data_IF_249075793972
#
_entry.id   IF_249075793972
#
_cell.length_a   1.000
_cell.length_b   1.000
_cell.length_c   1.000
_cell.angle_alpha   90.00
_cell.angle_beta   90.00
_cell.angle_gamma   90.00
#
_symmetry.space_group_name_H-M   'P 1'
#
loop_
_entity.id
_entity.type
_entity.pdbx_description
1 polymer ?
#
# COMPACT_ATOMS: atom_id res chain seq x y z
N UNK A 1 20.01 59.62 -19.48
CA UNK A 1 18.61 59.53 -19.44
C UNK A 1 18.24 57.76 -19.66
N UNK A 2 19.12 57.10 -20.64
CA UNK A 2 19.49 55.78 -20.76
C UNK A 2 19.34 55.16 -20.05
N UNK A 3 20.22 55.48 -19.31
CA UNK A 3 20.54 54.43 -17.96
C UNK A 3 19.93 54.16 -16.90
N UNK A 4 18.53 55.19 -16.83
CA UNK A 4 17.64 54.77 -15.69
C UNK A 4 16.37 54.60 -16.59
N UNK A 5 16.48 54.54 -18.25
CA UNK A 5 15.67 53.83 -19.04
C UNK A 5 15.51 52.28 -19.11
N UNK A 6 16.78 51.78 -18.86
CA UNK A 6 17.15 50.47 -18.64
C UNK A 6 16.96 49.92 -17.56
N UNK A 7 17.38 50.32 -16.38
CA UNK A 7 17.35 50.28 -15.00
C UNK A 7 16.07 49.61 -14.94
N UNK A 8 14.92 51.31 -15.37
CA UNK A 8 13.54 50.60 -15.43
C UNK A 8 12.55 49.68 -15.89
N UNK A 9 13.35 49.59 -16.73
CA UNK A 9 12.64 47.83 -17.75
C UNK A 9 13.07 46.86 -17.34
N UNK A 10 14.35 46.75 -16.77
CA UNK A 10 15.12 45.47 -16.22
C UNK A 10 14.25 45.44 -14.77
N UNK A 11 13.67 46.18 -14.06
CA UNK A 11 13.06 46.07 -12.47
C UNK A 11 11.44 45.54 -13.05
N UNK A 12 11.21 45.98 -14.32
CA UNK A 12 9.78 45.65 -14.16
C UNK A 12 9.39 44.01 -15.03
N UNK A 13 11.00 43.66 -15.66
CA UNK A 13 10.51 42.28 -15.94
C UNK A 13 11.03 41.47 -15.23
N UNK A 14 12.04 41.95 -13.41
CA UNK A 14 12.28 40.83 -12.59
C UNK A 14 11.19 40.82 -12.06
N UNK A 15 10.30 41.96 -11.69
CA UNK A 15 8.89 41.89 -10.81
C UNK A 15 7.34 41.33 -11.57
N UNK A 16 7.65 40.66 -13.25
CA UNK A 16 6.95 40.62 -14.24
C UNK A 16 7.55 38.28 -14.24
N UNK A 17 8.22 38.97 -13.79
CA UNK A 17 9.15 36.93 -13.76
C UNK A 17 9.16 36.59 -12.12
N UNK A 18 9.43 37.23 -11.38
CA UNK A 18 8.41 37.18 -9.89
C UNK A 18 7.62 36.89 -9.35
N UNK A 19 6.43 37.27 -10.34
CA UNK A 19 4.74 37.34 -9.92
C UNK A 19 4.19 36.09 -10.82
N UNK A 20 5.19 35.91 -12.20
CA UNK A 20 4.97 34.54 -13.12
C UNK A 20 4.89 33.24 -11.94
N UNK A 21 6.64 33.09 -11.43
CA UNK A 21 7.32 32.14 -10.46
C UNK A 21 5.86 31.80 -9.45
N UNK A 22 5.68 32.93 -8.67
CA UNK A 22 4.72 33.00 -7.33
C UNK A 22 3.39 32.24 -7.83
N UNK A 23 3.25 32.63 -9.21
CA UNK A 23 1.82 31.97 -9.43
C UNK A 23 2.16 30.45 -9.97
N UNK A 24 3.44 30.52 -10.59
CA UNK A 24 3.41 28.96 -10.93
C UNK A 24 3.93 27.83 -9.03
N UNK A 25 3.90 28.35 -8.51
CA UNK A 25 4.60 27.67 -6.72
C UNK A 25 3.01 27.79 -6.25
N UNK A 26 2.21 28.34 -6.43
CA UNK A 26 0.63 28.47 -5.96
C UNK A 26 -0.06 27.00 -6.38
N UNK A 27 0.10 27.40 -8.19
CA UNK A 27 -0.44 26.38 -8.95
C UNK A 27 0.09 24.90 -8.59
N UNK A 28 1.02 24.78 -8.37
CA UNK A 28 1.76 23.29 -8.06
C UNK A 28 1.44 23.18 -6.69
N UNK A 29 1.24 24.23 -5.32
CA UNK A 29 0.85 23.90 -4.13
C UNK A 29 -0.76 23.09 -4.23
N UNK A 30 -1.55 23.85 -4.94
CA UNK A 30 -2.55 23.27 -4.59
C UNK A 30 -2.71 22.28 -5.47
N UNK A 31 -2.62 21.82 -6.75
CA UNK A 31 -2.43 20.94 -7.36
C UNK A 31 -1.90 19.18 -6.79
N UNK A 32 -0.72 19.55 -6.00
CA UNK A 32 -0.17 18.48 -5.02
C UNK A 32 -1.20 18.01 -3.78
N UNK A 33 -1.94 19.40 -2.94
CA UNK A 33 -3.20 19.14 -2.53
C UNK A 33 -3.99 18.71 -2.97
N UNK A 34 -4.40 18.62 -4.07
CA UNK A 34 -5.96 17.59 -5.04
C UNK A 34 -5.28 16.41 -4.85
N UNK A 35 -4.23 16.38 -5.39
CA UNK A 35 -3.45 14.65 -5.30
C UNK A 35 -3.79 14.20 -4.20
N UNK A 36 -2.82 14.95 -3.10
CA UNK A 36 -2.70 14.15 -1.80
C UNK A 36 -4.31 13.46 -1.34
N UNK A 37 -5.48 14.71 -1.50
CA UNK A 37 -6.36 14.06 -0.54
C UNK A 37 -7.49 13.15 -2.01
N UNK A 38 -6.92 13.18 -3.06
CA UNK A 38 -7.50 12.11 -3.89
C UNK A 38 -7.23 10.68 -3.60
N UNK A 39 -5.59 10.64 -3.30
CA UNK A 39 -4.81 9.52 -2.58
C UNK A 39 -5.70 9.16 -1.53
N UNK A 40 -5.30 10.42 -0.36
CA UNK A 40 -5.66 9.79 1.02
C UNK A 40 -7.43 8.79 0.52
N UNK A 41 -8.41 9.42 0.01
CA UNK A 41 -9.66 9.06 -0.26
C UNK A 41 -9.97 7.76 -0.85
N UNK A 42 -8.70 6.94 -1.95
CA UNK A 42 -8.50 5.98 -2.51
C UNK A 42 -8.68 5.26 -1.10
N UNK A 43 -7.10 5.43 -0.50
CA UNK A 43 -6.47 4.82 0.56
C UNK A 43 -7.85 4.64 1.35
N UNK A 44 -7.99 4.74 1.92
CA UNK A 44 -9.56 4.27 3.02
C UNK A 44 -10.89 3.83 2.14
N UNK A 45 -10.85 4.14 0.47
CA UNK A 45 -11.75 3.34 0.19
C UNK A 45 -11.31 1.73 0.14
N UNK A 46 -10.07 1.56 -0.44
CA UNK A 46 -9.60 0.31 -0.19
C UNK A 46 -9.34 -0.46 1.80
N UNK A 47 -9.32 0.14 2.24
CA UNK A 47 -9.03 -0.27 3.79
C UNK A 47 -10.51 -0.52 3.98
N UNK A 48 -11.24 0.05 3.35
CA UNK A 48 -13.02 -0.13 3.83
C UNK A 48 -13.32 -2.02 3.02
N UNK A 49 -12.68 -1.87 1.59
CA UNK A 49 -12.96 -3.00 1.38
C UNK A 49 -12.02 -4.32 1.86
N UNK A 50 -10.70 -3.62 2.07
CA UNK A 50 -10.06 -5.04 2.63
C UNK A 50 -10.71 -5.54 3.59
N UNK A 51 -11.42 -4.44 4.65
CA UNK A 51 -11.84 -4.67 6.05
C UNK A 51 -13.17 -6.26 5.54
N UNK A 52 -13.96 -4.96 4.69
CA UNK A 52 -15.23 -6.22 4.47
C UNK A 52 -14.72 -7.55 4.16
N UNK A 53 -13.32 -7.45 2.85
CA UNK A 53 -13.30 -8.75 2.57
C UNK A 53 -12.90 -9.94 3.89
N UNK A 54 -12.25 -9.14 4.42
CA UNK A 54 -11.57 -9.98 5.66
C UNK A 54 -12.71 -10.62 6.76
N UNK A 55 -13.69 -10.02 6.66
CA UNK A 55 -15.18 -10.08 7.70
C UNK A 55 -15.99 -10.90 6.65
N UNK A 56 -15.89 -11.43 5.43
CA UNK A 56 -16.47 -12.60 4.40
C UNK A 56 -15.87 -13.50 4.40
N UNK A 57 -14.31 -13.82 4.88
CA UNK A 57 -13.62 -15.24 4.91
C UNK A 57 -13.53 -15.66 5.97
N UNK A 58 -13.90 -14.91 7.31
CA UNK A 58 -14.45 -15.27 8.64
C UNK A 58 -15.81 -15.64 8.90
N UNK A 59 -16.65 -15.19 7.78
CA UNK A 59 -18.01 -15.58 8.04
C UNK A 59 -17.71 -17.25 7.05
N UNK A 60 -17.21 -17.27 5.95
CA UNK A 60 -16.90 -18.41 5.38
C UNK A 60 -16.17 -19.68 6.00
N UNK A 61 -15.16 -19.46 6.65
CA UNK A 61 -14.16 -19.82 7.50
C UNK A 61 -15.13 -21.03 8.91
N UNK A 62 -16.03 -20.03 9.20
CA UNK A 62 -17.09 -20.47 10.65
C UNK A 62 -18.09 -21.50 9.81
N UNK A 63 -18.49 -21.40 8.43
CA UNK A 63 -19.47 -21.89 7.80
C UNK A 63 -18.94 -23.83 7.29
N UNK A 64 -17.32 -23.36 6.55
CA UNK A 64 -16.76 -24.40 6.57
C UNK A 64 -16.53 -25.58 7.92
N UNK A 65 -15.79 -24.79 9.19
CA UNK A 65 -16.25 -25.25 10.39
C UNK A 65 -16.97 -25.92 10.84
N UNK A 66 -18.51 -25.59 10.55
CA UNK A 66 -19.93 -26.18 11.14
C UNK A 66 -19.88 -27.21 10.17
N UNK A 67 -19.97 -26.86 8.52
CA UNK A 67 -20.23 -28.16 7.81
C UNK A 67 -18.88 -29.01 8.13
N UNK A 68 -17.66 -28.97 8.34
CA UNK A 68 -16.81 -30.01 9.00
C UNK A 68 -17.31 -31.01 10.19
N UNK A 69 -17.91 -30.22 11.15
CA UNK A 69 -18.28 -30.80 12.93
C UNK A 69 -19.71 -31.80 11.93
N UNK A 70 -20.74 -31.04 11.27
CA UNK A 70 -21.86 -31.98 10.94
C UNK A 70 -21.32 -33.10 9.65
N UNK A 71 -20.45 -33.17 8.88
CA UNK A 71 -20.09 -34.02 8.25
C UNK A 71 -19.05 -34.88 8.85
N UNK A 72 -18.46 -35.04 10.27
CA UNK A 72 -17.88 -35.87 11.22
C UNK A 72 -19.00 -36.51 12.08
N UNK A 73 -20.27 -35.60 12.60
CA UNK A 73 -20.90 -36.36 13.41
C UNK A 73 -21.82 -37.24 12.30
N UNK A 74 -22.11 -37.38 10.89
CA UNK A 74 -23.06 -37.99 10.21
C UNK A 74 -22.25 -39.59 9.96
N UNK A 75 -20.61 -38.82 9.54
CA UNK A 75 -19.83 -40.17 9.67
C UNK A 75 -19.93 -41.10 10.94
N UNK A 76 -19.99 -40.25 11.96
CA UNK A 76 -19.94 -41.08 13.45
C UNK A 76 -21.42 -42.01 13.54
N UNK A 77 -22.38 -41.45 13.16
CA UNK A 77 -23.58 -42.12 13.42
C UNK A 77 -23.52 -43.33 12.69
N UNK A 78 -23.47 -43.09 11.02
CA UNK A 78 -22.76 -43.88 9.77
C UNK A 78 -22.10 -45.01 10.38
N UNK A 79 -21.22 -45.16 10.94
CA UNK A 79 -20.26 -45.90 11.86
C UNK A 79 -20.96 -46.67 12.60
N UNK A 80 -21.93 -46.15 13.66
CA UNK A 80 -22.60 -47.13 14.27
C UNK A 80 -23.72 -47.62 14.08
N UNK A 81 -23.99 -46.77 12.93
CA UNK A 81 -25.78 -47.80 12.19
C UNK A 81 -25.31 -49.30 11.52
N UNK A 82 -23.60 -49.09 10.97
CA UNK A 82 -22.60 -50.33 10.19
C UNK A 82 -22.54 -51.35 11.30
N UNK A 83 -22.21 -51.28 12.36
CA UNK A 83 -22.00 -51.63 13.23
C UNK A 83 -23.16 -52.28 14.07
N UNK A 84 -24.26 -51.97 14.43
CA UNK A 84 -25.22 -52.44 14.47
C UNK A 84 -26.05 -53.05 13.98
N UNK A 85 -25.99 -52.89 12.55
CA UNK A 85 -26.48 -53.88 11.15
C UNK A 85 -25.74 -55.30 10.92
N UNK A 86 -24.36 -55.12 11.41
CA UNK A 86 -23.18 -56.42 11.34
C UNK A 86 -23.56 -57.31 12.57
N UNK A 87 -23.97 -56.33 13.93
CA UNK A 87 -24.60 -57.49 14.90
C UNK A 87 -25.95 -58.20 14.83
N UNK A 88 -26.58 -57.34 13.88
CA UNK A 88 -27.89 -58.19 14.36
C UNK A 88 -27.86 -58.96 12.67
N UNK A 89 -27.02 -58.81 11.60
CA UNK A 89 -26.91 -60.01 10.68
C UNK A 89 -26.36 -61.24 11.29
N UNK A 90 -24.67 -61.10 12.26
CA UNK A 90 -24.50 -62.32 13.38
C UNK A 90 -25.55 -63.09 13.98
N UNK A 91 -26.38 -62.12 14.48
CA UNK A 91 -27.97 -62.81 15.96
C UNK A 91 -28.46 -63.34 14.56
N UNK A 92 -28.98 -62.62 12.98
CA UNK A 92 -29.78 -64.16 12.41
C UNK A 92 -29.10 -65.03 11.97
N UNK A 93 -27.81 -65.20 11.81
CA UNK A 93 -27.26 -65.95 11.33
C UNK A 93 -27.28 -67.38 12.11
N UNK A 94 -26.86 -66.75 13.94
CA UNK A 94 -26.56 -67.90 14.57
C UNK A 94 -28.17 -68.40 15.24
N UNK A 95 -29.10 -67.91 14.80
CA UNK A 95 -30.13 -68.13 14.95
C UNK A 95 -31.14 -69.09 13.98
N UNK A 96 -30.35 -69.20 12.63
CA UNK A 96 -30.45 -70.14 11.99
C UNK A 96 -30.39 -71.54 11.87
N UNK A 97 -29.17 -71.55 12.69
CA UNK A 97 -28.71 -73.06 13.14
C UNK A 97 -29.93 -73.66 12.99
N UNK A 98 -29.95 -74.77 11.81
CA UNK A 98 -30.56 -75.77 11.38
C UNK A 98 -30.89 -77.20 12.46
N UNK A 99 -32.46 -77.17 12.58
CA UNK A 99 -32.88 -78.24 12.58
C UNK A 99 -32.50 -79.49 11.87
N UNK A 100 -31.93 -80.34 12.25
CA UNK A 100 -31.23 -81.58 11.60
C UNK A 100 -31.70 -82.06 10.00
N UNK A 101 -30.92 -81.48 9.31
CA UNK A 101 -31.31 -82.12 8.17
C UNK A 101 -29.58 -82.34 7.19
N UNK A 102 -28.70 -83.73 7.99
CA UNK A 102 -27.97 -84.36 6.91
C UNK A 102 -28.48 -84.41 5.58
N UNK A 103 -27.42 -83.94 4.77
CA UNK A 103 -26.60 -84.85 3.29
C UNK A 103 -25.88 -83.68 2.79
N UNK A 104 -24.56 -84.03 2.69
CA UNK A 104 -23.68 -84.79 1.47
C UNK A 104 -23.08 -83.09 0.83
N UNK A 105 -21.70 -83.11 1.39
CA UNK A 105 -20.88 -82.21 0.62
C UNK A 105 -20.59 -82.70 -0.87
N UNK A 106 -20.64 -81.18 -1.69
CA UNK A 106 -19.64 -81.25 -2.35
C UNK A 106 -18.91 -79.64 -2.60
N UNK A 107 -17.66 -80.47 -2.70
CA UNK A 107 -16.83 -79.17 -2.50
C UNK A 107 -16.40 -78.66 -3.76
N UNK A 108 -16.61 -77.55 -3.98
CA UNK A 108 -15.76 -76.33 -5.16
C UNK A 108 -14.46 -75.88 -4.66
N UNK A 109 -13.46 -76.07 -4.75
CA UNK A 109 -12.46 -74.82 -4.87
C UNK A 109 -12.49 -73.52 -5.79
N UNK A 110 -12.48 -72.29 -5.33
CA UNK A 110 -11.99 -71.64 -6.19
C UNK A 110 -11.03 -70.84 -5.89
N UNK A 111 -9.75 -70.67 -6.72
CA UNK A 111 -8.32 -70.24 -5.99
C UNK A 111 -8.43 -68.98 -6.68
N UNK A 112 -8.69 -67.68 -5.94
CA UNK A 112 -8.09 -66.04 -6.35
C UNK A 112 -6.74 -65.72 -5.84
N UNK A 113 -6.03 -65.46 -7.14
CA UNK A 113 -4.57 -64.92 -6.92
C UNK A 113 -4.75 -63.87 -6.35
N UNK A 114 -3.19 -63.52 -5.42
CA UNK A 114 -2.92 -62.24 -4.75
C UNK A 114 -2.51 -60.99 -5.52
N UNK A 115 -2.93 -60.10 -6.08
CA UNK A 115 -2.33 -58.98 -6.45
C UNK A 115 -1.81 -58.03 -5.70
N UNK A 116 -0.40 -58.10 -6.34
CA UNK A 116 0.96 -57.03 -6.14
C UNK A 116 0.62 -55.40 -6.00
N UNK A 117 0.78 -54.64 -5.30
CA UNK A 117 0.57 -53.34 -5.47
C UNK A 117 2.21 -52.83 -6.85
N UNK A 118 1.97 -52.50 -7.80
CA UNK A 118 2.80 -51.80 -8.76
C UNK A 118 3.53 -51.14 -7.97
N UNK A 119 4.87 -50.58 -7.78
CA UNK A 119 5.77 -49.30 -7.52
C UNK A 119 5.81 -48.30 -8.93
N UNK A 120 5.36 -46.79 -9.12
CA UNK A 120 6.36 -46.57 -10.31
C UNK A 120 6.16 -45.18 -9.72
N UNK A 121 7.80 -45.06 -10.07
CA UNK A 121 7.86 -43.66 -10.26
C UNK A 121 7.32 -42.12 -10.03
N UNK A 122 8.46 -41.66 -8.87
CA UNK A 122 9.23 -40.17 -8.53
C UNK A 122 9.71 -39.77 -9.94
N UNK A 123 8.77 -38.68 -10.01
CA UNK A 123 9.29 -37.77 -11.19
C UNK A 123 10.15 -36.65 -10.65
N UNK A 124 11.40 -36.05 -10.94
CA UNK A 124 12.47 -35.56 -10.37
C UNK A 124 11.78 -33.73 -11.12
N UNK A 125 12.79 -32.74 -10.70
CA UNK A 125 12.34 -31.26 -11.05
C UNK A 125 12.82 -31.11 -12.68
N UNK A 126 12.03 -30.37 -13.41
CA UNK A 126 12.26 -30.07 -14.31
C UNK A 126 13.49 -28.32 -14.10
N UNK A 127 14.36 -28.69 -14.53
CA UNK A 127 15.59 -27.53 -14.64
C UNK A 127 15.50 -26.73 -15.59
N UNK A 128 15.46 -25.21 -16.29
CA UNK A 128 15.61 -24.65 -17.32
C UNK A 128 16.26 -25.18 -18.38
N UNK A 129 16.14 -25.14 -19.57
CA UNK A 129 17.22 -24.77 -20.61
C UNK A 129 17.39 -23.46 -21.42
N UNK A 130 18.65 -22.92 -21.50
CA UNK A 130 18.69 -21.56 -22.06
C UNK A 130 19.16 -21.18 -23.47
N UNK A 131 18.37 -20.31 -24.64
CA UNK A 131 18.42 -19.80 -25.27
C UNK A 131 17.46 -18.65 -25.89
N UNK A 132 17.28 -17.17 -26.24
CA UNK A 132 18.54 -16.98 -26.61
C UNK A 132 18.34 -15.52 -26.25
N UNK A 133 19.85 -14.99 -26.59
CA UNK A 133 19.75 -13.61 -26.48
C UNK A 133 19.38 -12.93 -27.95
N UNK A 134 18.64 -11.97 -27.90
CA UNK A 134 18.52 -10.98 -29.51
C UNK A 134 18.22 -9.71 -28.67
N UNK A 135 19.76 -8.80 -28.28
CA UNK A 135 20.29 -7.76 -28.80
C UNK A 135 18.96 -6.55 -29.18
N UNK A 136 18.29 -5.95 -29.22
CA UNK A 136 17.55 -5.28 -29.99
C UNK A 136 17.71 -3.73 -29.05
N UNK A 137 18.70 -3.15 -29.46
CA UNK A 137 19.00 -1.48 -29.27
C UNK A 137 17.56 -0.70 -30.03
N UNK A 138 16.81 -0.05 -29.63
CA UNK A 138 15.92 0.89 -30.07
C UNK A 138 15.39 2.22 -28.96
N UNK A 139 15.91 3.42 -30.05
CA UNK A 139 15.77 4.77 -29.22
C UNK A 139 14.27 4.89 -28.72
N UNK A 140 13.94 5.31 -28.11
CA UNK A 140 12.59 6.25 -27.27
C UNK A 140 13.13 7.80 -26.97
N UNK A 141 12.29 8.46 -27.82
CA UNK A 141 12.42 9.85 -27.73
C UNK A 141 11.50 10.56 -26.74
N UNK A 142 12.07 11.02 -26.24
CA UNK A 142 11.38 12.44 -25.54
C UNK A 142 9.93 12.98 -26.17
N UNK A 143 8.88 12.21 -25.85
CA UNK A 143 7.58 12.88 -26.37
C UNK A 143 7.14 14.01 -25.39
N UNK A 144 6.37 14.93 -25.30
CA UNK A 144 6.01 15.71 -24.14
C UNK A 144 4.49 15.12 -24.32
N UNK A 145 4.08 15.01 -23.06
CA UNK A 145 2.78 14.33 -22.60
C UNK A 145 1.98 15.70 -22.34
N UNK A 146 1.32 15.92 -23.31
CA UNK A 146 -0.07 16.42 -23.44
C UNK A 146 -1.24 15.52 -22.82
N UNK A 147 -1.35 15.85 -21.47
CA UNK A 147 -2.62 15.99 -20.17
C UNK A 147 -4.42 16.28 -21.26
N UNK A 148 -4.22 15.42 -21.89
CA UNK A 148 -5.93 15.06 -21.99
C UNK A 148 -6.47 13.73 -20.56
N UNK A 149 -7.35 15.14 -20.17
CA UNK A 149 -8.37 14.33 -19.38
C UNK A 149 -9.34 13.40 -19.85
N UNK A 150 -9.12 12.36 -19.95
CA UNK A 150 -10.71 11.98 -19.91
C UNK A 150 -11.66 11.58 -18.84
N UNK A 151 -12.71 11.76 -19.15
CA UNK A 151 -13.75 11.41 -18.05
C UNK A 151 -13.73 10.34 -17.57
N UNK A 152 -13.64 10.17 -15.95
CA UNK A 152 -14.59 8.85 -15.45
C UNK A 152 -15.02 7.56 -16.17
N UNK A 153 -15.07 6.66 -16.93
CA UNK A 153 -15.72 5.24 -16.93
C UNK A 153 -16.27 4.89 -15.69
N UNK A 154 -17.73 5.16 -15.77
CA UNK A 154 -19.02 4.47 -14.59
C UNK A 154 -18.91 3.32 -14.26
N UNK A 155 -18.26 2.88 -13.91
CA UNK A 155 -18.68 1.50 -13.53
C UNK A 155 -19.65 1.49 -12.64
N UNK A 156 -20.91 0.80 -14.05
CA UNK A 156 -21.77 -0.18 -13.55
C UNK A 156 -21.61 -1.53 -12.34
N UNK A 157 -21.85 -1.30 -11.20
CA UNK A 157 -21.87 -2.18 -10.58
C UNK A 157 -22.78 -3.04 -10.51
N UNK A 158 -23.40 -4.06 -10.64
CA UNK A 158 -24.48 -5.13 -10.65
C UNK A 158 -25.22 -5.12 -9.51
N UNK A 159 -26.44 -4.61 -9.15
CA UNK A 159 -26.95 -5.00 -7.99
C UNK A 159 -26.68 -6.50 -7.29
N UNK A 160 -26.23 -6.71 -6.07
CA UNK A 160 -26.29 -8.03 -5.46
C UNK A 160 -27.49 -8.51 -5.22
N UNK A 161 -28.03 -9.82 -5.89
CA UNK A 161 -28.68 -10.23 -5.24
C UNK A 161 -29.59 -10.42 -4.05
N UNK A 162 -30.55 -10.17 -3.71
CA UNK A 162 -31.25 -10.05 -1.83
C UNK A 162 -31.36 -11.70 -1.92
N UNK A 163 -30.37 -12.16 -1.22
CA UNK A 163 -30.62 -13.56 -0.90
C UNK A 163 -31.35 -12.96 0.41
N UNK A 164 -32.45 -13.42 0.58
CA UNK A 164 -33.73 -13.54 1.71
C UNK A 164 -33.07 -14.78 2.38
N UNK A 165 -32.61 -15.45 3.05
CA UNK A 165 -32.88 -16.42 4.11
C UNK A 165 -34.15 -16.74 4.44
N UNK A 166 -34.54 -17.55 4.56
CA UNK A 166 -35.81 -18.19 5.47
C UNK A 166 -34.78 -18.18 7.19
N UNK A 167 -35.88 -17.08 8.01
CA UNK A 167 -35.92 -16.90 9.31
C UNK A 167 -36.75 -18.13 9.63
N UNK A 168 -35.77 -18.98 10.72
CA UNK A 168 -36.39 -20.05 11.24
C UNK A 168 -37.15 -20.03 12.35
N UNK A 169 -38.40 -20.48 12.01
CA UNK A 169 -39.73 -20.75 12.54
C UNK A 169 -39.50 -20.97 13.87
N UNK A 170 -39.76 -20.73 14.76
CA UNK A 170 -39.77 -21.25 16.26
C UNK A 170 -38.47 -22.26 16.70
N UNK A 171 -38.30 -22.15 17.90
CA UNK A 171 -38.05 -22.73 19.33
C UNK A 171 -38.23 -24.16 19.39
N UNK A 172 -37.58 -25.10 19.82
CA UNK A 172 -38.27 -25.96 20.27
C UNK A 172 -38.55 -26.43 22.03
N UNK A 173 -40.14 -26.82 22.54
CA UNK A 173 -40.23 -26.91 24.02
C UNK A 173 -39.54 -27.51 24.43
N UNK A 174 -39.40 -27.40 25.96
CA UNK A 174 -38.68 -28.58 26.80
C UNK A 174 -40.16 -29.34 27.06
N UNK A 175 -40.21 -30.32 26.72
CA UNK A 175 -40.87 -31.26 27.58
C UNK A 175 -40.93 -32.69 26.79
N UNK A 176 -40.39 -33.94 27.56
CA UNK A 176 -41.11 -34.90 28.52
C UNK A 176 -40.04 -36.16 28.83
N UNK A 177 -38.88 -36.07 29.78
CA UNK A 177 -38.62 -37.43 30.65
C UNK A 177 -39.99 -38.30 30.98
N UNK A 178 -39.70 -39.79 30.18
CA UNK A 178 -39.91 -40.70 31.20
C UNK A 178 -39.67 -41.96 30.88
N UNK A 179 -38.91 -42.73 31.70
CA UNK A 179 -38.85 -43.81 31.74
C UNK A 179 -38.74 -45.19 30.76
N UNK A 180 -37.28 -46.01 30.51
CA UNK A 180 -37.55 -47.22 31.35
C UNK A 180 -35.87 -47.88 31.43
N UNK A 181 -35.54 -48.63 32.64
CA UNK A 181 -34.44 -49.22 32.90
C UNK A 181 -34.84 -50.59 32.45
N UNK A 182 -33.67 -51.49 32.33
CA UNK A 182 -33.49 -52.69 32.29
C UNK A 182 -32.20 -53.32 32.39
N UNK A 183 -32.23 -54.43 33.63
CA UNK A 183 -30.66 -55.11 33.93
C UNK A 183 -30.29 -55.70 32.96
N UNK A 184 -28.84 -56.52 33.18
CA UNK A 184 -28.71 -57.81 33.59
C UNK A 184 -26.84 -57.41 33.53
N UNK A 185 -26.02 -58.38 34.32
CA UNK A 185 -25.56 -59.33 34.09
C UNK A 185 -24.70 -60.58 33.11
N UNK A 186 -23.71 -60.23 32.66
CA UNK A 186 -23.53 -61.93 31.97
C UNK A 186 -22.16 -62.07 31.13
N UNK A 187 -21.21 -62.19 32.39
CA UNK A 187 -19.91 -62.39 31.99
C UNK A 187 -19.90 -63.03 30.55
N UNK A 188 -19.06 -63.06 29.35
CA UNK A 188 -19.10 -63.87 28.59
C UNK A 188 -18.01 -63.71 27.35
N UNK A 189 -16.27 -63.95 27.41
CA UNK A 189 -15.86 -64.38 26.50
C UNK A 189 -15.74 -63.56 25.63
N UNK A 190 -14.14 -62.65 25.65
CA UNK A 190 -13.23 -62.35 24.56
C UNK A 190 -12.99 -63.42 23.64
N UNK A 191 -13.99 -63.04 22.19
CA UNK A 191 -14.08 -63.89 21.54
C UNK A 191 -13.49 -62.94 19.92
N UNK A 192 -12.60 -63.02 19.42
CA UNK A 192 -11.86 -62.70 18.60
C UNK A 192 -11.88 -61.76 16.96
N UNK A 193 -11.96 -61.06 17.46
CA UNK A 193 -12.29 -60.39 15.56
C UNK A 193 -11.66 -61.31 14.25
N UNK A 194 -12.56 -62.25 13.80
CA UNK A 194 -12.08 -62.86 12.69
C UNK A 194 -12.74 -61.97 11.61
N UNK A 195 -11.35 -61.07 10.74
CA UNK A 195 -11.11 -60.18 9.57
C UNK A 195 -12.53 -61.25 8.34
N UNK A 196 -13.34 -60.53 7.63
CA UNK A 196 -13.99 -60.10 6.69
C UNK A 196 -15.10 -59.35 6.83
N UNK A 197 -14.50 -58.09 6.66
CA UNK A 197 -13.80 -57.92 4.83
C UNK A 197 -12.94 -56.84 4.79
N UNK A 198 -11.94 -57.04 5.51
CA UNK A 198 -11.01 -54.86 5.07
C UNK A 198 -10.58 -55.27 3.87
N UNK A 199 -10.67 -56.32 2.67
CA UNK A 199 -10.56 -55.59 1.67
C UNK A 199 -11.39 -54.97 0.99
N UNK A 200 -12.79 -55.19 1.02
CA UNK A 200 -13.77 -54.48 0.97
C UNK A 200 -13.80 -52.36 1.30
N UNK A 201 -13.85 -52.53 2.68
CA UNK A 201 -13.46 -51.46 2.80
C UNK A 201 -11.95 -50.96 2.77
N UNK A 202 -11.05 -51.36 2.45
CA UNK A 202 -9.84 -51.06 1.31
C UNK A 202 -9.98 -50.58 -0.01
N UNK A 203 -10.78 -51.64 -0.91
CA UNK A 203 -11.24 -50.81 -2.06
C UNK A 203 -12.37 -49.79 -1.93
N UNK A 204 -13.01 -49.45 -1.42
CA UNK A 204 -14.03 -48.55 -0.98
C UNK A 204 -13.11 -46.93 -0.77
N UNK A 205 -12.31 -46.95 0.24
CA UNK A 205 -11.55 -46.09 0.31
C UNK A 205 -10.27 -45.74 -0.53
N UNK A 206 -9.96 -46.29 -1.29
CA UNK A 206 -8.70 -46.39 -2.54
C UNK A 206 -10.04 -45.70 -3.70
N UNK A 207 -11.08 -46.39 -3.89
CA UNK A 207 -12.27 -45.22 -4.75
C UNK A 207 -12.51 -44.10 -4.27
N UNK A 208 -12.40 -43.65 -3.28
CA UNK A 208 -12.70 -42.21 -2.84
C UNK A 208 -11.61 -41.39 -2.74
N UNK A 209 -9.75 -42.07 -2.58
CA UNK A 209 -9.10 -41.63 -2.65
C UNK A 209 -8.88 -41.10 -4.03
N UNK A 210 -8.68 -42.02 -5.27
CA UNK A 210 -9.21 -42.08 -6.99
C UNK A 210 -10.16 -40.57 -7.30
N UNK A 211 -11.57 -41.02 -6.38
CA UNK A 211 -12.26 -39.86 -6.88
C UNK A 211 -12.07 -38.22 -6.48
N UNK A 212 -11.35 -38.40 -5.38
CA UNK A 212 -10.92 -36.55 -4.98
C UNK A 212 -9.42 -36.39 -5.71
N UNK A 213 -8.87 -37.43 -5.83
CA UNK A 213 -7.70 -36.82 -6.81
C UNK A 213 -7.86 -37.12 -8.19
N UNK A 214 -9.07 -37.57 -8.99
CA UNK A 214 -9.14 -37.36 -10.53
C UNK A 214 -10.47 -36.00 -10.23
N UNK A 215 -10.92 -35.46 -9.21
CA UNK A 215 -11.53 -34.04 -9.00
C UNK A 215 -10.50 -32.69 -9.46
N UNK A 216 -11.05 -32.84 -10.49
CA UNK A 216 -10.46 -31.23 -10.95
C UNK A 216 -11.73 -30.83 -11.08
N UNK A 217 -11.87 -29.64 -9.91
CA UNK A 217 -12.36 -28.67 -9.37
C UNK A 217 -12.51 -28.01 -11.03
N UNK A 218 -13.86 -27.61 -11.13
CA UNK A 218 -13.87 -26.70 -12.75
C UNK A 218 -13.10 -25.84 -12.95
N UNK A 219 -12.37 -25.25 -13.77
CA UNK A 219 -11.51 -24.40 -13.57
C UNK A 219 -12.30 -23.19 -13.61
N UNK A 220 -13.48 -22.78 -13.41
CA UNK A 220 -14.20 -21.28 -13.62
C UNK A 220 -14.67 -21.75 -11.85
N UNK A 221 -15.26 -22.51 -11.58
CA UNK A 221 -15.97 -22.77 -10.23
C UNK A 221 -15.35 -21.87 -9.07
N UNK A 222 -14.33 -21.62 -8.66
CA UNK A 222 -13.60 -21.15 -7.58
C UNK A 222 -12.42 -20.23 -8.17
N UNK A 223 -12.84 -18.50 -8.59
CA UNK A 223 -12.00 -17.77 -9.23
C UNK A 223 -11.11 -17.34 -8.29
N UNK A 224 -9.86 -17.98 -7.95
CA UNK A 224 -8.45 -17.74 -8.08
C UNK A 224 -8.18 -17.01 -8.13
N UNK A 225 -8.51 -16.33 -9.93
CA UNK A 225 -8.23 -15.33 -10.44
C UNK A 225 -8.34 -13.97 -9.99
N UNK A 226 -9.34 -13.76 -9.86
CA UNK A 226 -9.69 -12.66 -8.76
C UNK A 226 -8.34 -12.24 -7.35
N UNK A 227 -8.47 -13.42 -6.36
CA UNK A 227 -7.62 -12.76 -5.44
C UNK A 227 -6.06 -12.82 -6.17
N UNK A 228 -5.70 -13.58 -7.18
CA UNK A 228 -4.17 -13.76 -7.55
C UNK A 228 -4.01 -12.59 -8.42
N UNK A 229 -5.36 -11.78 -9.48
CA UNK A 229 -4.98 -9.74 -9.60
C UNK A 229 -5.35 -9.07 -8.95
N UNK A 230 -6.09 -9.30 -7.67
CA UNK A 230 -6.14 -7.95 -7.00
C UNK A 230 -4.61 -8.40 -5.93
N UNK A 231 -3.93 -9.65 -5.55
CA UNK A 231 -2.97 -9.06 -5.30
C UNK A 231 -1.55 -8.81 -6.06
N UNK A 232 -1.71 -9.33 -7.28
CA UNK A 232 -0.51 -8.77 -8.38
C UNK A 232 -0.90 -7.09 -8.41
N UNK A 233 -2.38 -6.77 -8.30
CA UNK A 233 -2.56 -5.34 -8.67
C UNK A 233 -1.43 -4.62 -7.25
N UNK A 234 -1.98 -4.91 -6.09
CA UNK A 234 -1.55 -4.31 -4.89
C UNK A 234 0.28 -4.74 -4.76
N UNK A 235 0.89 -5.37 -4.77
CA UNK A 235 2.10 -5.32 -5.22
C UNK A 235 2.76 -4.58 -6.75
N UNK A 236 1.92 -4.55 -7.09
CA UNK A 236 2.46 -3.14 -8.20
C UNK A 236 2.19 -2.02 -8.07
N UNK A 237 1.04 -2.09 -7.30
CA UNK A 237 0.86 -0.40 -6.71
C UNK A 237 2.38 -0.07 -5.50
N UNK A 238 2.21 -1.09 -4.77
CA UNK A 238 3.44 -0.72 -3.45
C UNK A 238 4.54 -0.46 -4.05
N UNK A 239 5.06 -1.43 -5.34
CA UNK A 239 6.09 -1.04 -6.15
C UNK A 239 6.73 0.94 -6.44
N UNK A 240 5.62 1.19 -7.52
CA UNK A 240 5.51 2.14 -8.15
C UNK A 240 5.43 3.09 -6.82
N UNK A 241 4.65 3.23 -5.59
CA UNK A 241 5.24 3.87 -4.76
C UNK A 241 6.31 4.29 -4.51
N UNK A 242 6.70 3.01 -3.90
CA UNK A 242 8.16 2.92 -3.91
C UNK A 242 9.28 3.81 -4.73
N UNK A 243 9.19 3.46 -6.16
CA UNK A 243 10.17 3.80 -6.65
C UNK A 243 9.45 5.75 -6.46
N UNK A 244 8.32 5.88 -6.53
CA UNK A 244 8.10 7.33 -6.69
C UNK A 244 8.20 8.37 -6.24
N UNK A 245 8.32 7.87 -4.65
CA UNK A 245 9.06 8.16 -3.59
C UNK A 245 10.64 8.13 -3.74
N UNK A 246 11.33 7.36 -4.18
CA UNK A 246 12.56 7.18 -4.55
C UNK A 246 13.29 8.03 -5.20
N UNK A 247 12.25 8.54 -6.80
CA UNK A 247 12.08 9.41 -7.39
C UNK A 247 12.05 10.80 -6.72
N UNK A 248 11.19 10.86 -6.19
CA UNK A 248 10.94 12.47 -5.13
C UNK A 248 12.40 12.73 -4.56
N UNK A 249 12.61 11.69 -3.44
CA UNK A 249 13.86 11.86 -2.52
C UNK A 249 15.22 12.12 -3.38
N UNK A 250 14.95 11.60 -4.41
CA UNK A 250 16.13 11.72 -5.42
C UNK A 250 16.35 13.21 -6.12
N UNK A 251 15.24 13.61 -7.00
CA UNK A 251 15.10 15.39 -7.22
C UNK A 251 15.47 15.99 -5.83
N UNK A 252 14.97 15.82 -4.09
CA UNK A 252 15.57 16.74 -3.64
C UNK A 252 16.99 16.51 -3.07
N UNK A 253 17.53 15.27 -3.14
CA UNK A 253 18.81 15.46 -3.05
C UNK A 253 19.86 15.87 -4.21
N UNK A 254 19.43 15.52 -5.00
CA UNK A 254 19.98 16.39 -6.65
C UNK A 254 19.71 17.93 -6.41
N UNK A 255 18.76 18.47 -6.12
CA UNK A 255 18.29 19.86 -6.36
C UNK A 255 19.39 20.43 -5.32
N UNK A 256 18.96 20.14 -3.91
CA UNK A 256 19.54 20.90 -2.74
C UNK A 256 20.83 20.68 -2.48
N UNK A 257 21.67 19.73 -3.05
CA UNK A 257 23.42 19.17 -2.96
C UNK A 257 23.13 18.54 -1.84
N UNK A 258 22.38 17.48 -1.31
CA UNK A 258 22.62 17.14 -0.16
C UNK A 258 23.28 15.61 -0.28
N UNK A 259 24.50 16.37 -0.22
CA UNK A 259 25.93 14.92 -1.04
C UNK A 259 25.75 14.22 0.28
N UNK A 260 25.23 14.47 1.81
CA UNK A 260 25.37 13.28 2.62
C UNK A 260 24.29 12.51 2.84
N UNK A 261 23.37 12.42 2.05
CA UNK A 261 22.19 11.33 1.24
C UNK A 261 22.52 10.67 0.88
N UNK A 262 22.37 9.08 0.97
CA UNK A 262 21.51 8.03 -0.34
C UNK A 262 20.26 7.92 -0.79
N UNK A 263 20.00 7.49 -2.07
CA UNK A 263 18.72 7.35 -2.66
C UNK A 263 17.97 6.64 -1.90
N UNK A 264 18.16 5.72 -0.80
CA UNK A 264 17.29 4.86 -0.26
C UNK A 264 16.87 5.17 1.00
N UNK A 265 17.38 6.36 1.66
CA UNK A 265 16.91 6.63 3.09
C UNK A 265 15.29 7.60 2.77
N UNK A 266 14.79 7.01 4.27
CA UNK A 266 13.21 7.19 4.49
C UNK A 266 13.40 8.88 4.25
N UNK A 267 11.90 9.36 3.59
CA UNK A 267 11.71 10.58 3.43
C UNK A 267 11.60 11.42 4.71
N UNK A 268 11.40 10.99 5.81
CA UNK A 268 11.49 11.56 6.90
C UNK A 268 12.72 11.98 7.10
N UNK A 269 14.02 11.50 7.09
CA UNK A 269 14.98 12.05 6.85
C UNK A 269 15.46 12.96 6.06
N UNK A 270 15.51 12.84 4.80
CA UNK A 270 15.30 13.96 3.91
C UNK A 270 14.29 15.24 4.46
N UNK A 271 13.16 15.40 4.97
CA UNK A 271 13.12 16.31 5.23
C UNK A 271 13.64 16.88 6.68
N UNK A 272 13.69 15.74 7.58
CA UNK A 272 14.95 16.29 8.67
C UNK A 272 16.18 17.63 8.51
N UNK A 273 16.48 16.71 7.08
CA UNK A 273 18.10 17.17 6.90
C UNK A 273 17.58 18.93 6.32
N UNK A 274 16.06 18.67 5.42
CA UNK A 274 15.89 20.11 4.69
C UNK A 274 16.12 21.35 6.26
N UNK A 275 14.63 20.41 7.33
CA UNK A 275 14.41 21.18 8.09
C UNK A 275 15.86 22.42 9.05
N UNK A 276 16.51 20.99 9.22
CA UNK A 276 18.17 21.63 9.59
C UNK A 276 18.68 22.40 8.99
N UNK A 277 18.79 22.55 7.78
CA UNK A 277 19.16 23.87 6.50
C UNK A 277 18.44 24.81 6.78
N UNK A 278 16.87 24.74 6.90
CA UNK A 278 16.32 25.98 7.26
C UNK A 278 16.29 26.36 8.87
N UNK A 279 16.25 25.46 9.45
CA UNK A 279 16.82 25.85 10.96
C UNK A 279 18.04 25.56 11.83
N UNK A 280 18.86 25.77 10.95
CA UNK A 280 19.92 25.88 11.40
C UNK A 280 19.71 27.50 11.48
N UNK A 281 19.10 28.36 12.84
CA UNK A 281 19.28 29.49 12.62
C UNK A 281 21.30 29.82 12.26
N UNK A 282 21.69 31.43 11.80
CA UNK A 282 22.71 31.68 11.58
C UNK A 282 23.49 31.66 12.56
N UNK A 283 23.75 30.54 13.27
CA UNK A 283 24.83 30.28 14.05
C UNK A 283 26.45 30.65 13.96
N UNK A 284 26.82 31.29 12.88
CA UNK A 284 27.72 32.21 12.55
C UNK A 284 27.13 33.85 12.51
N UNK A 285 26.99 34.47 13.55
CA UNK A 285 26.46 35.85 13.30
C UNK A 285 27.16 36.41 12.61
N UNK A 286 28.07 36.57 11.82
CA UNK A 286 29.04 37.13 10.82
C UNK A 286 28.19 37.09 9.57
N UNK A 287 26.93 35.99 9.00
CA UNK A 287 26.83 36.17 7.31
C UNK A 287 25.07 36.86 7.77
N UNK A 288 25.43 37.06 6.24
CA UNK A 288 23.98 37.91 5.56
C UNK A 288 22.86 36.48 5.26
N UNK A 289 21.52 36.72 5.15
CA UNK A 289 20.62 36.21 4.54
C UNK A 289 20.96 35.45 3.60
N UNK A 290 21.64 35.68 2.33
CA UNK A 290 22.26 35.16 1.66
C UNK A 290 23.63 34.36 1.58
N UNK A 291 24.47 34.21 2.76
CA UNK A 291 25.66 33.38 3.02
C UNK A 291 26.91 34.65 2.79
N UNK A 292 26.52 35.61 2.08
CA UNK A 292 27.92 36.74 2.30
C UNK A 292 28.17 36.83 3.34
N UNK A 293 29.86 37.39 3.26
CA UNK A 293 30.29 37.48 4.45
C UNK A 293 30.00 39.18 4.88
N UNK A 294 29.83 39.43 6.32
CA UNK A 294 29.46 40.67 6.73
C UNK A 294 30.45 41.49 6.10
N UNK A 295 31.94 41.65 5.94
CA UNK A 295 32.59 42.55 5.17
C UNK A 295 32.21 42.97 3.60
N UNK A 296 31.91 41.68 3.03
CA UNK A 296 31.11 41.74 1.34
C UNK A 296 30.41 43.04 1.76
N UNK A 297 29.38 42.40 2.38
CA UNK A 297 28.19 43.29 2.32
C UNK A 297 28.64 45.05 3.13
N UNK A 298 29.62 45.44 3.83
CA UNK A 298 29.69 46.48 4.16
C UNK A 298 30.00 47.42 2.67
N UNK A 299 31.11 46.35 2.16
CA UNK A 299 32.01 46.94 0.92
C UNK A 299 31.19 47.23 -0.12
N UNK A 300 30.32 46.49 -0.67
CA UNK A 300 28.60 46.53 -1.62
C UNK A 300 28.00 47.51 -1.17
N UNK A 301 27.71 47.90 0.44
CA UNK A 301 26.75 48.77 0.56
C UNK A 301 27.40 49.93 0.38
N UNK A 302 28.99 50.23 0.73
CA UNK A 302 29.44 51.67 0.75
C UNK A 302 29.99 51.77 -0.62
N UNK A 303 30.32 50.80 -1.93
CA UNK A 303 30.27 50.96 -3.12
C UNK A 303 28.97 51.03 -3.44
N UNK A 304 27.81 51.26 -3.33
CA UNK A 304 26.66 51.43 -3.78
C UNK A 304 26.26 53.02 -3.16
N UNK A 305 26.27 53.07 -2.09
CA UNK A 305 26.21 54.35 -2.03
C UNK A 305 27.20 55.87 -2.86
N UNK A 306 28.28 55.06 -2.96
CA UNK A 306 29.12 55.91 -4.07
C UNK A 306 28.51 56.22 -5.51
N UNK A 307 28.42 54.77 -5.67
CA UNK A 307 27.75 54.54 -7.54
C UNK A 307 26.81 55.16 -7.41
N UNK A 308 25.54 55.76 -6.27
CA UNK A 308 24.87 56.06 -6.63
C UNK A 308 24.84 58.13 -6.39
N UNK A 309 26.17 58.41 -6.10
CA UNK A 309 26.90 60.04 -5.90
C UNK A 309 26.37 60.29 -4.46
N UNK A 310 25.90 59.61 -3.51
CA UNK A 310 25.77 59.66 -2.25
C UNK A 310 26.71 60.12 -1.35
N UNK A 311 26.74 61.37 -0.87
CA UNK A 311 27.92 61.61 0.31
C UNK A 311 27.32 61.23 1.22
N UNK A 312 28.03 60.21 1.62
CA UNK A 312 27.87 59.10 3.24
C UNK A 312 28.84 59.85 3.94
N UNK A 313 27.78 60.77 5.14
CA UNK A 313 28.66 60.97 6.02
C UNK A 313 29.64 60.50 7.10
N UNK A 314 31.14 61.19 7.49
CA UNK A 314 31.99 60.25 7.47
C UNK A 314 31.55 59.52 8.91
N UNK A 315 30.91 59.94 9.62
CA UNK A 315 30.05 59.11 10.71
C UNK A 315 29.86 57.84 10.10
N UNK A 316 28.38 58.11 9.51
CA UNK A 316 27.60 56.93 9.57
C UNK A 316 28.76 55.60 8.37
N UNK A 317 29.83 56.46 7.91
CA UNK A 317 30.73 55.19 6.95
C UNK A 317 31.29 54.79 8.27
N UNK A 318 31.72 55.20 9.18
CA UNK A 318 32.40 54.65 10.30
C UNK A 318 31.43 53.71 10.69
N UNK A 319 30.53 54.13 10.92
CA UNK A 319 29.38 53.17 11.94
C UNK A 319 29.56 51.91 10.82
N UNK A 320 29.17 51.75 9.68
CA UNK A 320 28.80 50.72 8.69
C UNK A 320 30.20 49.80 8.68
N UNK A 321 31.21 50.24 8.98
CA UNK A 321 32.59 49.99 8.94
C UNK A 321 32.68 48.71 10.13
N UNK A 322 32.28 49.57 11.09
CA UNK A 322 32.13 48.94 12.68
C UNK A 322 31.32 48.17 13.04
N UNK A 323 29.98 47.82 12.12
CA UNK A 323 28.69 46.95 12.36
C UNK A 323 29.38 46.07 12.78
N UNK A 324 29.11 44.84 13.80
CA UNK A 324 29.00 43.53 14.12
C UNK A 324 28.51 42.58 13.80
N UNK A 325 27.13 43.23 13.01
CA UNK A 325 26.61 41.96 12.50
C UNK A 325 25.14 42.59 11.04
N UNK A 326 24.58 41.96 11.19
CA UNK A 326 23.52 42.07 9.37
C UNK A 326 22.72 42.87 9.91
N UNK A 327 22.27 42.99 11.29
CA UNK A 327 21.01 43.72 11.17
C UNK A 327 21.68 45.68 11.55
N UNK A 328 22.37 45.78 11.89
CA UNK A 328 22.86 46.95 11.93
C UNK A 328 23.62 47.53 10.82
N UNK A 329 23.40 46.67 9.90
CA UNK A 329 24.24 47.00 7.91
C UNK A 329 22.89 47.41 7.98
N UNK A 330 21.65 46.82 7.74
CA UNK A 330 20.71 46.94 7.27
C UNK A 330 20.08 48.56 7.92
N UNK A 331 20.02 48.85 9.55
CA UNK A 331 19.48 50.32 9.91
C UNK A 331 20.26 50.96 9.64
N UNK A 332 21.80 51.27 9.47
CA UNK A 332 22.43 51.98 8.84
C UNK A 332 22.33 51.93 7.33
N UNK A 333 22.25 51.53 6.62
CA UNK A 333 21.94 51.52 5.39
C UNK A 333 20.40 52.09 4.99
N UNK A 334 19.37 51.81 5.79
CA UNK A 334 17.80 52.69 5.84
C UNK A 334 18.61 54.16 6.14
N UNK A 335 18.91 54.24 7.26
CA UNK A 335 19.15 55.44 7.74
C UNK A 335 20.10 56.62 6.80
N UNK A 336 21.06 56.29 6.24
CA UNK A 336 21.38 57.15 5.08
C UNK A 336 20.85 57.55 4.05
N UNK A 337 20.03 55.98 3.50
CA UNK A 337 19.16 56.85 2.64
C UNK A 337 18.15 57.34 2.86
N UNK A 338 17.58 57.43 3.80
CA UNK A 338 16.73 58.34 4.50
C UNK A 338 16.80 59.57 4.42
N UNK A 339 18.55 59.89 5.12
CA UNK A 339 18.72 61.32 5.28
C UNK A 339 18.96 61.85 3.68
N UNK A 340 19.38 60.72 3.18
CA UNK A 340 18.99 61.29 1.46
C UNK A 340 18.48 61.88 1.37
N UNK A 341 16.83 60.89 1.04
CA UNK A 341 15.58 61.51 0.32
C UNK A 341 14.98 62.38 1.24
N UNK A 342 15.59 62.73 2.26
CA UNK A 342 14.86 64.06 3.09
C UNK A 342 15.92 65.67 2.54
N UNK A 343 17.17 65.14 2.37
CA UNK A 343 18.08 66.40 1.54
C UNK A 343 17.80 66.57 0.63
N UNK A 344 16.98 65.50 -0.66
CA UNK A 344 16.69 65.51 -1.86
C UNK A 344 15.30 66.42 -2.10
N UNK A 345 14.57 66.16 -1.12
CA UNK A 345 13.40 66.64 -1.25
C UNK A 345 13.14 68.20 -0.86
N UNK A 346 14.51 68.21 -0.10
CA UNK A 346 14.61 69.80 0.67
C UNK A 346 15.15 70.40 -0.74
N UNK A 347 15.97 69.56 -1.22
CA UNK A 347 16.33 70.42 -2.74
C UNK A 347 15.66 70.80 -3.46
N UNK A 348 14.54 69.87 -3.64
CA UNK A 348 13.44 70.32 -4.67
C UNK A 348 12.73 71.31 -4.47
N UNK A 349 12.31 71.43 -2.95
CA UNK A 349 11.71 72.41 -2.60
C UNK A 349 12.24 73.83 -2.86
N UNK A 350 13.23 73.98 -2.55
CA UNK A 350 14.29 75.16 -2.58
C UNK A 350 14.04 75.77 -4.21
N UNK A 351 14.33 74.53 -4.86
CA UNK A 351 14.35 74.84 -6.94
C UNK A 351 12.77 75.04 -6.56
N UNK A 352 12.16 74.73 -6.59
CA UNK A 352 10.58 75.30 -7.06
C UNK A 352 10.23 76.26 -6.43
N UNK A 353 10.55 76.59 -5.01
CA UNK A 353 10.31 77.83 -4.42
C UNK A 353 11.11 78.71 -5.38
N UNK A 354 11.95 78.78 -5.50
CA UNK A 354 13.08 79.80 -6.79
C UNK A 354 12.92 80.06 -8.05
N UNK A 355 12.15 78.82 -8.85
CA UNK A 355 11.30 78.96 -9.59
C UNK A 355 10.32 79.43 -9.53
N UNK A 356 9.59 79.83 -8.40
CA UNK A 356 7.78 80.51 -8.22
C UNK A 356 8.48 81.85 -8.51
N UNK A 357 9.38 82.46 -7.10
CA UNK A 357 10.38 83.46 -7.39
C UNK A 357 10.72 84.14 -8.44
N UNK A 358 10.98 83.66 -9.65
CA UNK A 358 11.08 83.96 -11.16
C UNK A 358 9.88 84.37 -12.13
N UNK A 359 8.95 83.49 -11.83
CA UNK A 359 7.82 83.60 -12.48
C UNK A 359 6.79 84.97 -12.22
N UNK A 360 6.88 85.10 -10.85
CA UNK A 360 5.90 86.49 -10.22
C UNK A 360 7.38 87.29 -10.21
#
# INVERSE_FOLDING_TARGET
SELQSTQKTGEKTLKEKINSLNQQVKNLTDASHDEKNNLSSKITDLELKLTAAAMAEMDYKKIITGLETELKNTTDKLAIAVNSLSEAEQKLVNHSAPTNFSSNQTTSTSTTQPFTPSQSTENQPISPSPADQKSGSDKFSNSSIINQKEPPKKIIIPPIPNFQLPLPTEPPQPGQNNFLTESLMGGGTESCCANGDYAAVQQERDSYKIQLANHTCPDNACSHTDYQEIKEQKENYQKQTENREKEIIRQFITGLQLTDLDENVPVEKVIEKVRQLLAKPDNDDTNAPLGESLDSIKSKDLKMFQDLGLAVPAALKQQTEQASDYHKIVDLRQQILQEYLVQKDHQLQTVNQAKTSLIN
#
